data_IF_625961689346
#
_entry.id   IF_625961689346
#
_cell.length_a   1.000
_cell.length_b   1.000
_cell.length_c   1.000
_cell.angle_alpha   90.00
_cell.angle_beta   90.00
_cell.angle_gamma   90.00
#
_symmetry.space_group_name_H-M   'P 1'
#
loop_
_entity.id
_entity.type
_entity.pdbx_description
1 polymer ?
#
# COMPACT_ATOMS: atom_id res chain seq x y z
N UNK A 1 -19.30 2.43 11.90
CA UNK A 1 -18.47 1.68 11.08
C UNK A 1 -18.08 1.90 11.58
N UNK A 2 -17.90 1.90 11.46
CA UNK A 2 -17.34 1.69 11.08
C UNK A 2 -16.72 1.83 11.10
N UNK A 3 -17.05 2.52 11.24
CA UNK A 3 -16.15 2.15 11.05
C UNK A 3 -15.78 2.46 11.24
N UNK A 4 -15.55 2.84 11.71
CA UNK A 4 -14.60 2.52 11.58
C UNK A 4 -13.98 2.53 12.36
N UNK A 5 -13.96 2.34 12.31
CA UNK A 5 -12.90 2.67 11.73
C UNK A 5 -12.75 2.58 12.12
N UNK A 6 -11.99 2.90 12.16
CA UNK A 6 -11.03 3.03 11.96
C UNK A 6 -10.54 2.67 12.56
N UNK A 7 -10.47 2.86 12.21
CA UNK A 7 -9.51 2.49 12.12
C UNK A 7 -8.78 2.65 13.44
N UNK A 8 -8.99 2.58 12.90
CA UNK A 8 -8.50 2.16 12.68
C UNK A 8 -7.80 1.85 12.93
N UNK A 9 -7.89 1.76 12.87
CA UNK A 9 -6.44 1.25 12.68
C UNK A 9 -6.21 1.22 12.79
N UNK A 10 -5.62 0.86 12.74
CA UNK A 10 -4.42 0.82 13.28
C UNK A 10 -4.27 0.64 13.68
N UNK A 11 -4.93 0.73 14.08
CA UNK A 11 -4.43 0.15 14.28
C UNK A 11 -3.83 -0.19 14.49
N UNK A 12 -4.53 -1.13 14.58
CA UNK A 12 -4.10 -1.53 14.37
C UNK A 12 -3.09 -1.84 14.35
N UNK A 13 -2.83 -2.01 14.39
CA UNK A 13 -1.62 -2.47 14.05
C UNK A 13 -1.32 -2.28 14.30
N UNK A 14 -1.35 -2.07 14.39
CA UNK A 14 -0.73 -2.05 15.64
C UNK A 14 -0.46 -1.99 15.74
N UNK A 15 -1.41 -2.55 16.39
CA UNK A 15 -0.97 -2.42 16.74
C UNK A 15 -0.68 -3.01 17.34
N UNK A 16 -0.92 -3.04 17.48
CA UNK A 16 -0.29 -2.89 18.00
C UNK A 16 0.14 -2.59 18.09
N UNK A 17 0.62 -1.83 17.98
CA UNK A 17 0.90 -1.39 18.13
C UNK A 17 0.45 -0.64 17.13
N UNK A 18 1.38 -0.74 17.22
CA UNK A 18 0.43 -0.02 16.10
C UNK A 18 -1.31 -1.18 16.16
N UNK A 19 -1.73 -0.88 17.07
CA UNK A 19 -2.34 -1.50 16.82
C UNK A 19 -3.00 -1.88 15.65
N UNK A 20 -2.91 -2.89 16.04
CA UNK A 20 -3.47 -2.68 14.17
C UNK A 20 -4.89 -3.06 14.19
N UNK A 21 -5.27 -2.05 13.28
CA UNK A 21 -6.03 -2.24 12.85
C UNK A 21 -6.57 -3.32 12.01
N UNK A 22 -7.53 -4.00 12.43
CA UNK A 22 -8.08 -5.10 12.15
C UNK A 22 -8.63 -4.54 10.61
N UNK A 23 -7.79 -5.18 9.25
CA UNK A 23 -8.18 -4.87 7.94
C UNK A 23 -9.75 -6.12 8.06
N UNK A 24 -10.60 -5.56 8.11
CA UNK A 24 -12.13 -6.54 7.70
C UNK A 24 -12.19 -7.11 6.10
N UNK A 25 -11.32 -5.97 5.25
CA UNK A 25 -11.59 -6.52 3.98
C UNK A 25 -10.45 -6.74 3.01
N UNK A 26 -10.54 -7.88 2.32
CA UNK A 26 -9.23 -8.06 1.37
C UNK A 26 -9.41 -7.24 0.23
N UNK A 27 -10.52 -6.40 -0.30
CA UNK A 27 -10.82 -5.88 -1.11
C UNK A 27 -10.47 -4.30 -0.86
N UNK A 28 -9.21 -3.94 -0.03
CA UNK A 28 -8.64 -2.89 0.55
C UNK A 28 -7.34 -2.81 -0.11
N UNK A 29 -7.06 -1.84 -1.03
CA UNK A 29 -6.11 -2.14 -2.05
C UNK A 29 -4.94 -0.97 -1.31
N UNK A 30 -5.53 0.16 -1.67
CA UNK A 30 -5.35 1.50 -1.13
C UNK A 30 -5.26 1.69 0.27
N UNK A 31 -3.80 2.29 0.96
CA UNK A 31 -3.92 2.36 2.70
C UNK A 31 -3.55 3.41 2.99
N UNK A 32 -4.56 4.66 3.02
CA UNK A 32 -4.25 6.24 3.29
C UNK A 32 -3.67 6.24 4.76
N UNK A 33 -2.52 6.08 5.38
CA UNK A 33 -2.64 6.39 6.69
C UNK A 33 -2.80 7.96 6.90
N UNK A 34 -1.93 8.48 6.24
CA UNK A 34 -1.92 10.17 6.51
C UNK A 34 -3.14 10.64 6.18
N UNK A 35 -4.07 10.53 5.69
CA UNK A 35 -5.28 11.15 5.21
C UNK A 35 -5.33 12.24 4.09
N UNK A 36 -4.04 11.93 3.28
CA UNK A 36 -3.83 12.69 1.91
C UNK A 36 -4.67 12.84 0.79
N UNK A 37 -5.31 11.23 0.64
CA UNK A 37 -6.10 11.29 -0.02
C UNK A 37 -7.42 11.63 -0.53
N UNK A 38 -7.98 12.10 0.70
CA UNK A 38 -9.22 12.68 1.16
C UNK A 38 -10.52 11.39 0.32
N UNK A 39 -11.20 12.05 -0.55
CA UNK A 39 -12.34 11.77 -1.15
C UNK A 39 -11.96 10.76 -2.70
N UNK A 40 -10.27 10.88 -2.41
CA UNK A 40 -10.17 10.14 -3.96
C UNK A 40 -9.84 8.72 -3.86
N UNK A 41 -9.90 8.44 -2.09
CA UNK A 41 -9.53 6.54 -1.97
C UNK A 41 -10.20 5.95 -2.34
N UNK A 42 -11.55 6.52 -2.57
CA UNK A 42 -12.21 5.08 -3.35
C UNK A 42 -12.04 4.74 -4.61
N UNK A 43 -11.87 5.58 -5.30
CA UNK A 43 -11.69 5.82 -6.42
C UNK A 43 -10.34 5.26 -7.13
N UNK A 44 -9.28 5.30 -6.45
CA UNK A 44 -8.50 4.62 -6.42
C UNK A 44 -8.28 3.45 -5.96
N UNK A 45 -8.96 2.96 -4.59
CA UNK A 45 -9.13 1.83 -4.40
C UNK A 45 -9.65 0.92 -5.62
N UNK A 46 -11.10 1.27 -6.39
CA UNK A 46 -11.58 0.53 -7.18
C UNK A 46 -10.35 0.02 -8.50
N UNK A 47 -9.84 1.53 -8.83
CA UNK A 47 -8.81 1.59 -9.70
C UNK A 47 -7.81 -0.02 -9.40
N UNK A 48 -7.54 0.22 -8.13
CA UNK A 48 -6.24 -0.70 -7.95
C UNK A 48 -6.61 -2.22 -7.58
N UNK A 49 -8.08 -2.11 -7.53
CA UNK A 49 -8.73 -3.93 -7.48
C UNK A 49 -9.10 -4.11 -8.86
N UNK A 50 -9.63 -3.44 -9.96
CA UNK A 50 -9.85 -3.86 -10.99
C UNK A 50 -8.12 -4.03 -11.85
N UNK A 51 -7.13 -3.40 -11.87
CA UNK A 51 -5.87 -3.50 -12.30
C UNK A 51 -5.41 -4.73 -11.44
N UNK A 52 -5.90 -5.02 -10.08
CA UNK A 52 -5.43 -6.48 -9.56
C UNK A 52 -5.89 -7.81 -10.27
N UNK A 53 -7.43 -7.32 -10.73
CA UNK A 53 -7.97 -8.93 -10.89
C UNK A 53 -7.00 -9.14 -12.73
N UNK A 54 -7.06 -8.01 -13.05
CA UNK A 54 -6.61 -8.24 -14.62
C UNK A 54 -5.66 -8.67 -14.34
N UNK A 55 -4.59 -8.50 -13.35
CA UNK A 55 -3.26 -8.80 -13.53
C UNK A 55 -3.02 -10.76 -12.45
N UNK A 56 -4.30 -10.75 -12.09
CA UNK A 56 -4.01 -12.32 -11.15
C UNK A 56 -2.90 -11.53 -9.72
N UNK A 57 -2.63 -10.47 -9.50
CA UNK A 57 -1.70 -10.28 -9.10
C UNK A 57 -2.66 -9.05 -7.42
N UNK A 58 -2.40 -8.84 -6.32
CA UNK A 58 -2.40 -7.49 -5.29
C UNK A 58 -1.70 -6.91 -5.55
N UNK A 59 -2.32 -5.51 -6.81
CA UNK A 59 -1.15 -4.83 -6.62
C UNK A 59 -1.57 -3.19 -5.47
N UNK A 60 -1.09 -2.59 -4.74
CA UNK A 60 -1.49 -1.99 -3.72
C UNK A 60 -0.62 -1.25 -3.42
N UNK A 61 -0.73 -0.20 -2.06
CA UNK A 61 -0.05 1.00 -2.04
C UNK A 61 -0.42 1.53 -0.52
N UNK A 62 0.73 2.14 0.51
CA UNK A 62 0.22 2.54 1.47
C UNK A 62 1.30 3.43 2.10
N UNK A 63 0.76 4.96 2.27
CA UNK A 63 1.26 5.97 2.55
C UNK A 63 1.11 5.92 3.77
N UNK A 64 1.99 6.61 4.38
CA UNK A 64 2.21 6.52 6.17
C UNK A 64 2.47 7.65 6.86
N UNK A 65 2.54 8.57 7.78
CA UNK A 65 3.48 9.64 8.18
C UNK A 65 5.21 9.10 8.54
N UNK A 66 4.63 7.93 9.32
CA UNK A 66 6.14 7.36 10.14
C UNK A 66 6.04 5.92 10.12
N UNK A 67 6.99 5.40 10.08
CA UNK A 67 6.84 3.44 10.61
C UNK A 67 7.27 3.57 12.42
N UNK A 68 7.39 4.67 12.54
CA UNK A 68 8.02 4.87 14.27
C UNK A 68 9.10 3.79 14.43
N UNK A 69 10.24 3.96 13.54
CA UNK A 69 11.38 2.96 13.89
C UNK A 69 11.23 2.22 13.10
N UNK A 70 9.98 1.17 13.12
CA UNK A 70 10.38 -0.24 12.09
C UNK A 70 10.76 -0.41 11.02
N UNK A 71 10.61 0.55 10.03
CA UNK A 71 11.43 0.46 8.89
C UNK A 71 10.25 0.37 7.89
N UNK A 72 9.98 0.70 6.40
CA UNK A 72 8.83 0.68 5.68
C UNK A 72 9.31 -0.76 5.10
N UNK A 73 10.38 -1.86 4.99
CA UNK A 73 10.18 -3.21 4.94
C UNK A 73 8.93 -4.02 5.76
N UNK A 74 9.30 -3.44 7.12
CA UNK A 74 8.63 -4.34 8.32
C UNK A 74 7.27 -3.87 8.23
N UNK A 75 6.83 -2.75 7.89
CA UNK A 75 5.26 -2.08 8.27
C UNK A 75 4.60 -2.83 6.81
N UNK A 76 5.10 -2.93 5.76
CA UNK A 76 4.56 -3.06 4.45
C UNK A 76 4.45 -5.00 4.34
N UNK A 77 4.94 -5.52 4.89
CA UNK A 77 5.48 -7.15 5.39
C UNK A 77 3.90 -7.19 5.68
N UNK A 78 3.74 -6.73 7.11
CA UNK A 78 2.86 -6.59 8.42
C UNK A 78 1.46 -6.75 7.68
N UNK A 79 1.64 -5.45 7.06
CA UNK A 79 0.11 -4.46 6.26
C UNK A 79 -0.31 -5.67 5.35
N UNK A 80 0.55 -6.10 4.82
CA UNK A 80 0.31 -6.58 3.09
C UNK A 80 -0.14 -7.99 3.64
N UNK A 81 0.43 -8.87 4.54
CA UNK A 81 -0.11 -10.20 5.27
C UNK A 81 -1.20 -10.13 5.85
N UNK A 82 -1.66 -9.10 6.84
CA UNK A 82 -3.08 -8.95 7.42
C UNK A 82 -3.86 -8.30 6.53
N UNK A 83 -3.60 -7.98 5.35
CA UNK A 83 -4.86 -8.05 4.09
C UNK A 83 -4.96 -9.06 3.39
N UNK A 84 -4.27 -9.65 2.77
CA UNK A 84 -3.89 -10.28 1.53
C UNK A 84 -3.51 -12.08 2.25
N UNK A 85 -3.26 -11.99 3.31
CA UNK A 85 -2.39 -13.51 3.39
C UNK A 85 -0.89 -13.27 2.62
N UNK A 86 -0.85 -14.68 1.89
CA UNK A 86 0.37 -14.92 1.25
C UNK A 86 0.03 -14.75 -0.31
N UNK A 87 -1.14 -13.93 -0.78
CA UNK A 87 -1.93 -13.94 -1.72
C UNK A 87 -0.20 -13.04 -2.90
N UNK A 88 -0.46 -13.50 -4.37
CA UNK A 88 1.05 -13.08 -4.74
C UNK A 88 0.58 -11.37 -5.08
N UNK A 89 1.24 -10.74 -5.23
CA UNK A 89 1.18 -9.55 -5.59
C UNK A 89 2.74 -8.43 -4.74
N UNK A 90 2.49 -7.08 -4.78
CA UNK A 90 3.13 -6.32 -4.12
C UNK A 90 2.40 -5.20 -4.05
N UNK A 91 3.47 -4.37 -2.81
CA UNK A 91 2.84 -2.97 -1.99
C UNK A 91 4.11 -2.10 -1.94
N UNK A 92 3.61 -0.97 -2.70
CA UNK A 92 4.31 0.27 -2.55
C UNK A 92 4.17 0.98 -1.50
N UNK A 93 5.40 1.13 -0.77
CA UNK A 93 4.90 1.92 0.74
C UNK A 93 5.74 3.22 0.97
N UNK A 94 4.88 4.51 0.72
CA UNK A 94 6.08 5.76 1.52
C UNK A 94 5.64 6.72 2.59
N UNK A 95 6.76 6.55 3.25
CA UNK A 95 6.73 7.19 4.57
C UNK A 95 7.45 8.39 4.86
N UNK A 96 6.22 9.31 5.24
CA UNK A 96 6.42 10.69 4.11
C UNK A 96 7.77 11.73 5.42
N UNK A 97 7.65 11.27 6.53
CA UNK A 97 8.19 12.20 7.86
C UNK A 97 9.52 11.31 7.54
N UNK A 98 9.77 10.17 7.08
CA UNK A 98 10.52 9.35 7.60
C UNK A 98 11.67 9.35 5.99
N UNK A 99 10.74 9.78 4.97
CA UNK A 99 11.00 10.24 3.38
C UNK A 99 12.08 8.51 2.98
N UNK A 100 11.22 7.56 3.01
CA UNK A 100 11.67 6.18 3.13
C UNK A 100 10.40 5.38 2.13
N UNK A 101 10.57 4.46 1.14
CA UNK A 101 10.07 3.90 0.18
C UNK A 101 10.33 2.71 0.33
N UNK A 102 9.78 1.69 -0.06
CA UNK A 102 10.17 0.43 -0.22
C UNK A 102 8.73 -0.33 -1.16
N UNK A 103 9.09 -1.56 -1.45
CA UNK A 103 8.45 -2.09 -2.64
C UNK A 103 7.95 -3.68 -2.34
N UNK A 104 7.10 -4.30 -1.24
CA UNK A 104 7.25 -5.65 -0.57
C UNK A 104 6.40 -6.35 -1.53
N UNK A 105 6.98 -7.64 -1.66
CA UNK A 105 6.35 -8.59 -2.80
C UNK A 105 6.00 -9.82 -2.14
N UNK A 106 5.22 -10.75 -2.39
CA UNK A 106 4.70 -11.74 -1.86
C UNK A 106 4.45 -12.72 -2.98
N UNK A 107 4.91 -13.74 -2.95
CA UNK A 107 4.21 -14.85 -3.82
C UNK A 107 4.79 -15.15 -4.93
N UNK A 108 5.81 -14.23 -5.55
CA UNK A 108 6.34 -13.80 -6.98
C UNK A 108 7.44 -14.98 -7.05
N UNK A 109 8.09 -15.20 -6.43
CA UNK A 109 9.19 -16.18 -6.46
C UNK A 109 9.39 -16.62 -8.19
N UNK A 110 8.94 -17.20 -8.48
CA UNK A 110 8.70 -17.60 -10.28
C UNK A 110 8.79 -16.34 -11.08
N UNK A 111 8.55 -15.11 -10.86
CA UNK A 111 8.74 -13.81 -11.79
C UNK A 111 8.51 -12.72 -10.59
N UNK A 112 9.97 -12.23 -9.91
CA UNK A 112 9.84 -11.60 -8.99
C UNK A 112 10.05 -10.12 -9.99
N UNK A 113 9.49 -9.03 -9.55
CA UNK A 113 9.93 -7.67 -9.61
C UNK A 113 11.46 -7.63 -9.90
N UNK A 114 12.08 -7.24 -10.73
CA UNK A 114 13.15 -6.88 -10.85
C UNK A 114 13.90 -5.04 -10.02
N UNK A 115 15.16 -5.25 -9.75
CA UNK A 115 15.07 -3.60 -9.41
C UNK A 115 15.03 -3.07 -10.24
N UNK A 116 15.36 -2.44 -11.13
CA UNK A 116 14.78 -1.61 -12.31
C UNK A 116 13.30 -1.38 -12.31
N UNK A 117 12.36 -2.89 -12.40
CA UNK A 117 11.02 -2.19 -11.91
C UNK A 117 10.54 -1.48 -10.96
N UNK A 118 11.30 -2.53 -10.09
CA UNK A 118 11.08 -1.89 -8.74
C UNK A 118 11.30 0.25 -8.46
N UNK A 119 12.68 0.69 -8.79
CA UNK A 119 12.64 1.40 -9.21
C UNK A 119 11.95 2.38 -10.09
N UNK A 120 11.16 2.02 -11.15
CA UNK A 120 10.39 2.81 -12.75
C UNK A 120 9.22 2.75 -11.53
N UNK A 121 8.42 2.05 -10.95
CA UNK A 121 7.38 1.74 -10.27
C UNK A 121 7.13 3.15 -9.31
N UNK A 122 8.50 3.56 -8.16
CA UNK A 122 8.85 4.18 -7.80
C UNK A 122 8.84 5.80 -8.00
N UNK A 123 9.85 5.78 -9.19
CA UNK A 123 10.16 6.96 -10.15
C UNK A 123 8.47 7.81 -10.31
N UNK A 124 7.84 6.91 -10.71
CA UNK A 124 6.19 7.38 -11.15
C UNK A 124 5.56 7.63 -10.09
N UNK A 125 5.86 7.32 -9.24
CA UNK A 125 4.98 8.02 -8.00
C UNK A 125 5.84 8.90 -7.68
N UNK A 126 6.99 9.08 -7.65
CA UNK A 126 7.92 10.62 -7.17
C UNK A 126 7.94 11.74 -8.00
N UNK A 127 7.35 11.56 -9.09
CA UNK A 127 7.98 12.70 -9.87
C UNK A 127 6.38 13.62 -9.68
N UNK A 128 5.17 12.94 -9.19
CA UNK A 128 3.84 13.75 -9.01
C UNK A 128 3.91 15.02 -7.80
N UNK A 129 3.22 15.98 -8.26
CA UNK A 129 3.07 16.95 -7.11
C UNK A 129 2.15 16.68 -5.99
N UNK A 130 1.44 15.85 -6.23
CA UNK A 130 0.18 15.36 -5.75
C UNK A 130 0.11 13.89 -4.96
N UNK A 131 -0.32 13.36 -3.63
CA UNK A 131 -0.66 12.04 -3.37
C UNK A 131 -1.64 11.55 -4.24
N UNK A 132 -2.74 12.14 -4.88
CA UNK A 132 -3.76 11.38 -5.27
C UNK A 132 -3.34 11.25 -6.92
N UNK A 133 -1.99 12.19 -7.61
CA UNK A 133 -1.47 12.18 -8.71
C UNK A 133 -0.78 10.63 -8.54
N UNK A 134 0.17 10.57 -7.46
CA UNK A 134 1.49 9.73 -7.45
C UNK A 134 1.30 8.37 -7.05
N UNK A 135 -0.20 8.12 -5.92
CA UNK A 135 -0.75 6.86 -6.61
C UNK A 135 -1.53 6.36 -7.90
N UNK A 136 -1.79 7.44 -8.18
CA UNK A 136 -2.60 6.90 -9.93
C UNK A 136 -1.50 6.67 -10.38
N UNK A 137 -0.72 7.50 -11.06
CA UNK A 137 0.43 7.19 -11.85
C UNK A 137 1.56 5.77 -11.01
N UNK A 138 1.33 5.61 -10.13
CA UNK A 138 2.05 4.24 -9.84
C UNK A 138 1.10 3.05 -10.25
N UNK A 139 -0.08 3.24 -10.02
CA UNK A 139 -1.29 2.25 -10.61
C UNK A 139 -1.06 1.93 -12.29
N UNK A 140 -0.92 3.03 -12.52
CA UNK A 140 -0.95 2.93 -14.32
C UNK A 140 0.30 2.58 -14.29
N UNK A 141 1.72 2.56 -13.49
CA UNK A 141 2.60 1.82 -14.23
C UNK A 141 2.56 0.14 -14.29
N UNK A 142 2.04 0.28 -12.51
CA UNK A 142 1.79 -1.32 -12.56
C UNK A 142 1.06 -2.06 -13.22
N UNK A 143 -0.28 -1.44 -13.63
CA UNK A 143 -1.08 -2.40 -14.48
C UNK A 143 -0.67 -2.21 -16.08
#
# INVERSE_FOLDING_TARGET
MKHKLKITILSILFGLLFGIPVYADSNTYIIDQSDVLGEYISTLNEKAETISEEAGLRITCMITNTTEGMGTPAVSEQVYKGLFADDPGFMLIYSIDDQEWFIYSSGMESAPLTEEQENELWNEFAIQDYYVDCVDAYLDAAG
#
